data_IF_542487961804
#
_entry.id   IF_542487961804
#
_cell.length_a   1.000
_cell.length_b   1.000
_cell.length_c   1.000
_cell.angle_alpha   90.00
_cell.angle_beta   90.00
_cell.angle_gamma   90.00
#
_symmetry.space_group_name_H-M   'P 1'
#
loop_
_entity.id
_entity.type
_entity.pdbx_description
1 polymer ?
#
# COMPACT_ATOMS: atom_id res chain seq x y z
N UNK A 1 1.74 0.73 -21.30
CA UNK A 1 1.84 0.81 -20.09
C UNK A 1 2.56 0.00 -19.20
N UNK A 2 3.29 0.15 -18.53
CA UNK A 2 4.50 -0.38 -17.65
C UNK A 2 4.07 -0.77 -16.34
N UNK A 3 2.63 -0.87 -15.86
CA UNK A 3 2.14 -1.27 -14.34
C UNK A 3 2.29 -2.80 -15.12
N UNK A 4 2.07 -3.29 -15.99
CA UNK A 4 1.59 -4.73 -16.34
C UNK A 4 3.25 -5.81 -15.85
N UNK A 5 4.25 -4.78 -15.90
CA UNK A 5 5.75 -5.49 -15.54
C UNK A 5 5.99 -6.05 -14.10
N UNK A 6 5.22 -4.88 -12.80
CA UNK A 6 5.15 -5.02 -11.92
C UNK A 6 5.25 -6.20 -11.22
N UNK A 7 6.28 -6.90 -10.40
CA UNK A 7 6.31 -8.04 -9.38
C UNK A 7 6.26 -7.69 -8.09
N UNK A 8 7.04 -7.17 -8.00
CA UNK A 8 7.86 -6.83 -6.52
C UNK A 8 6.38 -6.33 -5.50
N UNK A 9 6.48 -6.90 -4.57
CA UNK A 9 5.57 -6.11 -3.06
C UNK A 9 6.20 -4.42 -2.85
N UNK A 10 5.09 -3.37 -2.69
CA UNK A 10 5.24 -2.18 -2.58
C UNK A 10 4.41 -1.60 -1.38
N UNK A 11 5.22 -0.93 -0.56
CA UNK A 11 4.33 0.10 0.74
C UNK A 11 4.44 1.43 -0.17
N UNK A 12 3.25 2.20 0.28
CA UNK A 12 3.15 3.44 -0.30
C UNK A 12 3.09 4.19 0.93
N UNK A 13 3.94 5.60 1.21
CA UNK A 13 3.75 6.14 2.24
C UNK A 13 2.97 7.96 2.17
N UNK A 14 2.10 8.05 2.23
CA UNK A 14 1.45 9.26 1.70
C UNK A 14 1.40 10.14 2.90
N UNK A 15 1.55 11.45 2.20
CA UNK A 15 1.09 12.80 3.35
C UNK A 15 -0.33 13.19 2.92
N UNK A 16 -1.21 13.20 3.81
CA UNK A 16 -2.53 13.46 3.34
C UNK A 16 -2.59 15.10 2.78
N UNK A 17 -2.20 15.91 3.16
CA UNK A 17 -2.06 17.48 2.86
C UNK A 17 -0.49 17.92 1.78
N UNK A 18 -0.04 16.53 0.95
CA UNK A 18 1.30 16.99 0.34
C UNK A 18 0.46 17.32 -0.96
N UNK A 19 0.91 18.58 -1.36
CA UNK A 19 -0.05 19.24 -2.65
C UNK A 19 1.06 19.23 -4.16
N UNK A 20 2.54 18.89 -3.81
CA UNK A 20 3.72 18.28 -4.79
C UNK A 20 3.61 17.27 -5.18
N UNK A 21 2.72 17.03 -4.38
CA UNK A 21 2.99 14.67 -5.06
C UNK A 21 1.22 14.46 -4.66
N UNK A 22 0.07 15.04 -5.28
CA UNK A 22 -1.13 14.68 -4.39
C UNK A 22 -1.42 12.97 -4.33
N UNK A 23 -1.81 13.10 -2.88
CA UNK A 23 -2.23 11.18 -3.11
C UNK A 23 -2.87 10.53 -4.02
N UNK A 24 -3.91 11.21 -4.26
CA UNK A 24 -5.17 10.81 -5.16
C UNK A 24 -4.69 10.65 -6.62
N UNK A 25 -3.26 11.79 -6.56
CA UNK A 25 -2.76 11.23 -8.27
C UNK A 25 -1.99 10.39 -9.03
N UNK A 26 -1.17 10.57 -7.67
CA UNK A 26 0.19 9.54 -6.93
C UNK A 26 -0.28 8.10 -6.92
N UNK A 27 0.14 8.02 -5.40
CA UNK A 27 0.42 6.47 -4.36
C UNK A 27 -0.76 5.97 -4.64
N UNK A 28 -1.94 6.33 -4.92
CA UNK A 28 -3.16 5.83 -4.56
C UNK A 28 -4.13 5.19 -5.99
N UNK A 29 -3.65 5.99 -7.15
CA UNK A 29 -3.70 5.19 -8.33
C UNK A 29 -3.19 4.17 -8.32
N UNK A 30 -1.63 4.28 -8.44
CA UNK A 30 -0.66 2.82 -8.06
C UNK A 30 -1.02 2.07 -7.12
N UNK A 31 -1.65 2.14 -6.26
CA UNK A 31 -2.21 1.65 -4.72
C UNK A 31 -3.22 0.09 -5.64
N UNK A 32 -4.67 1.26 -5.71
CA UNK A 32 -5.46 0.73 -6.47
C UNK A 32 -5.26 -0.66 -7.90
N UNK A 33 -4.04 0.23 -8.52
CA UNK A 33 -3.80 -0.87 -9.79
C UNK A 33 -2.73 -2.57 -9.44
N UNK A 34 -2.40 -2.38 -8.58
CA UNK A 34 -1.79 -3.29 -7.59
C UNK A 34 -2.18 -3.88 -7.13
N UNK A 35 -3.45 -4.03 -6.29
CA UNK A 35 -4.54 -4.81 -5.49
C UNK A 35 -5.45 -4.84 -6.90
N UNK A 36 -5.82 -4.69 -7.58
CA UNK A 36 -6.44 -4.92 -8.96
C UNK A 36 -5.79 -6.37 -9.07
N UNK A 37 -4.54 -5.82 -9.63
CA UNK A 37 -2.91 -6.69 -10.23
C UNK A 37 -3.62 -7.92 -9.25
N UNK A 38 -3.68 -7.98 -8.32
CA UNK A 38 -3.64 -8.84 -6.49
C UNK A 38 -1.64 -9.34 -6.20
N UNK A 39 -1.03 -7.95 -6.59
CA UNK A 39 0.43 -7.75 -5.96
C UNK A 39 0.20 -6.67 -4.82
N UNK A 40 1.27 -7.78 -3.50
CA UNK A 40 0.77 -7.52 -2.04
C UNK A 40 1.58 -5.85 -2.46
N UNK A 41 0.00 -5.04 -1.88
CA UNK A 41 0.36 -3.74 -1.75
C UNK A 41 0.22 -3.14 -0.45
N UNK A 42 0.84 -1.87 0.62
CA UNK A 42 0.26 -1.51 1.92
C UNK A 42 0.07 -0.29 1.37
N UNK A 43 -0.51 1.07 1.69
CA UNK A 43 -0.47 2.30 1.60
C UNK A 43 -1.09 2.76 3.03
N UNK A 44 0.25 3.55 3.74
CA UNK A 44 -0.05 3.85 4.99
C UNK A 44 -0.13 5.46 4.82
N UNK A 45 -0.83 6.16 5.01
CA UNK A 45 -1.37 7.72 5.02
C UNK A 45 -1.63 8.41 6.35
N UNK A 46 -0.17 9.28 6.31
CA UNK A 46 -0.07 9.98 7.16
C UNK A 46 -1.21 11.81 7.25
N UNK A 47 -2.17 11.40 8.41
CA UNK A 47 -2.64 12.68 8.25
C UNK A 47 -2.25 13.85 8.39
N UNK A 48 -2.79 15.31 7.77
CA UNK A 48 -2.31 16.52 8.30
C UNK A 48 -0.78 16.67 7.66
N UNK A 49 -0.19 15.68 7.42
CA UNK A 49 1.50 16.03 6.61
C UNK A 49 1.26 15.94 5.53
N UNK A 50 2.39 16.92 4.63
CA UNK A 50 3.10 17.51 3.85
C UNK A 50 3.85 16.81 2.98
N UNK A 51 4.64 17.23 2.15
CA UNK A 51 5.62 16.42 1.28
C UNK A 51 7.16 16.69 1.86
N UNK A 52 7.10 17.40 2.84
CA UNK A 52 7.71 17.30 3.81
C UNK A 52 7.69 16.18 5.32
N UNK A 53 6.91 15.69 5.45
CA UNK A 53 6.85 14.34 6.32
C UNK A 53 8.23 13.67 6.73
N UNK A 54 8.91 13.30 5.73
CA UNK A 54 10.42 12.77 6.16
C UNK A 54 11.49 13.67 7.03
N UNK A 55 11.11 15.16 6.95
CA UNK A 55 12.42 15.75 7.08
C UNK A 55 11.70 17.11 8.87
N UNK A 56 10.40 17.23 8.47
CA UNK A 56 9.61 18.07 9.40
C UNK A 56 8.66 17.61 9.79
N UNK A 57 7.76 16.31 9.36
CA UNK A 57 6.69 16.10 9.75
C UNK A 57 6.71 16.22 11.16
N UNK A 58 5.54 15.63 12.15
CA UNK A 58 5.13 15.71 13.22
C UNK A 58 6.31 14.81 13.89
N UNK A 59 6.85 14.63 14.93
CA UNK A 59 7.90 13.52 15.55
C UNK A 59 7.49 12.17 15.42
N UNK A 60 6.09 12.00 16.21
CA UNK A 60 5.69 10.52 16.20
C UNK A 60 5.44 10.03 14.78
N UNK A 61 4.76 11.08 13.53
CA UNK A 61 4.49 10.62 12.62
C UNK A 61 6.01 10.24 11.44
N UNK A 62 7.21 10.47 11.95
CA UNK A 62 8.35 10.56 11.76
C UNK A 62 8.86 8.77 12.07
N UNK A 63 8.86 9.05 13.43
CA UNK A 63 8.93 7.50 13.95
C UNK A 63 8.37 6.26 13.17
N UNK A 64 6.56 6.67 13.17
CA UNK A 64 5.90 5.89 12.35
C UNK A 64 6.35 5.26 11.09
N UNK A 65 6.82 6.20 10.72
CA UNK A 65 7.02 6.14 9.29
C UNK A 65 8.25 4.97 8.94
N UNK A 66 9.04 5.36 9.88
CA UNK A 66 10.57 5.25 9.90
C UNK A 66 10.36 3.18 10.21
N UNK A 67 9.53 2.74 11.24
CA UNK A 67 8.89 1.93 11.67
C UNK A 67 8.22 0.83 10.72
N UNK A 68 7.54 1.50 10.25
CA UNK A 68 6.70 0.95 8.73
C UNK A 68 7.73 0.38 7.52
N UNK A 69 9.07 1.48 7.26
CA UNK A 69 9.91 1.22 6.32
C UNK A 69 11.14 -0.21 6.75
N UNK A 70 11.37 -0.08 8.42
CA UNK A 70 12.02 -1.39 8.82
C UNK A 70 11.21 -2.41 8.28
N UNK A 71 9.74 -2.43 9.40
CA UNK A 71 9.03 -3.69 9.30
C UNK A 71 8.76 -4.02 7.52
N UNK A 72 8.87 -3.35 6.91
CA UNK A 72 8.43 -4.21 5.42
C UNK A 72 9.47 -4.62 4.98
N UNK A 73 10.58 -4.19 5.01
CA UNK A 73 12.33 -4.75 5.17
C UNK A 73 12.45 -6.21 5.48
N UNK A 74 12.32 -5.99 6.77
CA UNK A 74 12.15 -7.00 7.74
C UNK A 74 10.96 -8.10 7.07
N UNK A 75 10.25 -7.95 6.84
CA UNK A 75 8.89 -9.01 6.04
C UNK A 75 9.42 -9.58 4.42
N UNK A 76 9.76 -8.21 4.12
CA UNK A 76 9.93 -9.26 2.55
C UNK A 76 11.28 -9.37 1.97
N UNK A 77 12.80 -9.05 3.46
CA UNK A 77 14.08 -8.98 2.95
C UNK A 77 14.37 -10.35 4.21
N UNK A 78 13.81 -10.16 5.52
CA UNK A 78 14.57 -10.53 6.33
C UNK A 78 13.57 -12.12 6.69
N UNK A 79 12.62 -12.33 6.52
CA UNK A 79 11.44 -13.21 6.32
C UNK A 79 10.81 -13.03 7.74
N UNK A 80 11.09 -11.79 8.25
CA UNK A 80 10.34 -11.58 9.99
C UNK A 80 8.62 -11.45 9.80
N UNK A 81 7.83 -12.54 10.22
CA UNK A 81 7.02 -12.19 10.87
C UNK A 81 6.31 -11.00 10.86
N UNK A 82 5.66 -10.32 9.54
CA UNK A 82 5.31 -9.24 9.86
C UNK A 82 3.14 -9.32 9.74
N UNK A 83 2.40 -9.82 10.54
CA UNK A 83 1.02 -10.22 9.81
C UNK A 83 0.16 -8.86 9.83
N UNK A 84 0.40 -7.73 9.79
CA UNK A 84 0.06 -6.52 9.30
C UNK A 84 0.58 -6.22 7.74
N UNK A 85 1.20 -7.03 7.14
CA UNK A 85 1.61 -7.03 5.71
C UNK A 85 1.37 -8.17 5.36
N UNK A 86 1.05 -9.09 5.70
CA UNK A 86 0.13 -10.53 5.44
C UNK A 86 -0.95 -9.95 4.80
N UNK A 87 -1.16 -10.01 3.36
CA UNK A 87 -1.97 -10.27 2.68
C UNK A 87 -3.54 -11.19 2.86
N UNK A 88 -4.10 -11.39 3.49
CA UNK A 88 -5.25 -12.07 3.29
C UNK A 88 -5.14 -13.32 2.26
N UNK A 89 -4.80 -14.34 2.36
CA UNK A 89 -5.51 -15.09 1.29
C UNK A 89 -7.00 -14.62 0.97
N UNK A 90 -6.95 -14.44 -0.54
CA UNK A 90 -8.22 -14.11 -0.77
C UNK A 90 -9.31 -15.40 -0.77
N UNK A 91 -9.85 -15.45 0.05
CA UNK A 91 -11.40 -16.24 -0.35
C UNK A 91 -11.91 -16.36 -1.56
N UNK A 92 -11.56 -16.84 -2.66
CA UNK A 92 -12.65 -17.05 -3.57
C UNK A 92 -14.11 -16.40 -3.45
N UNK A 93 -14.12 -15.16 -3.81
CA UNK A 93 -15.17 -15.02 -3.84
C UNK A 93 -16.64 -15.89 -4.49
N UNK A 94 -17.76 -16.65 -4.01
CA UNK A 94 -18.56 -17.77 -4.88
C UNK A 94 -18.71 -17.16 -5.53
N UNK A 95 -18.03 -18.47 -6.73
CA UNK A 95 -18.76 -18.40 -8.25
C UNK A 95 -20.35 -18.06 -8.06
N UNK A 96 -21.15 -16.51 -8.88
CA UNK A 96 -22.13 -16.29 -9.26
C UNK A 96 -23.28 -17.88 -9.98
N UNK A 97 -23.85 -18.53 -9.17
CA UNK A 97 -24.57 -19.84 -10.22
C UNK A 97 -25.22 -18.92 -11.20
N UNK A 98 -24.71 -19.34 -12.43
CA UNK A 98 -25.31 -18.89 -13.61
C UNK A 98 -26.56 -19.98 -13.50
N UNK A 99 -27.25 -18.82 -12.69
CA UNK A 99 -29.23 -18.97 -12.95
C UNK A 99 -29.35 -19.02 -14.58
N UNK A 100 -29.30 -20.19 -15.06
CA UNK A 100 -30.13 -20.59 -16.54
C UNK A 100 -31.93 -20.66 -16.45
N UNK A 101 -32.19 -19.55 -16.91
CA UNK A 101 -33.66 -19.65 -17.67
C UNK A 101 -33.62 -19.31 -19.22
N UNK A 102 -33.99 -20.21 -19.95
CA UNK A 102 -35.22 -20.85 -19.53
C UNK A 102 -36.05 -20.52 -20.82
#
# INVERSE_FOLDING_TARGET
>A
NFIKNVTTPMMFILGEADYRTPPGSGGEQMFRALKFRKIPAVMVRFPNESHELSRSGQPWHRVERLQHIVSWFDHWLMGTPKPEYEVAPHEEAPAKKATGGG
#
